data_IF_572201740324
#
_entry.id   IF_572201740324
#
_cell.length_a   1.000
_cell.length_b   1.000
_cell.length_c   1.000
_cell.angle_alpha   90.00
_cell.angle_beta   90.00
_cell.angle_gamma   90.00
#
_symmetry.space_group_name_H-M   'P 1'
#
loop_
_entity.id
_entity.type
_entity.pdbx_description
1 polymer ?
#
# COMPACT_ATOMS: atom_id res chain seq x y z
N UNK A 1 -13.36 11.63 7.58
CA UNK A 1 -12.91 13.33 7.27
C UNK A 1 -12.49 12.83 6.08
N UNK A 2 -12.89 14.58 5.22
CA UNK A 2 -12.80 15.19 4.04
C UNK A 2 -12.15 16.44 3.99
N UNK A 3 -11.01 16.50 3.24
CA UNK A 3 -10.74 17.86 2.72
C UNK A 3 -11.51 18.91 3.13
N UNK A 4 -11.00 20.00 3.41
CA UNK A 4 -11.73 21.45 3.40
C UNK A 4 -12.33 21.25 1.77
N UNK A 5 -13.41 22.25 1.71
CA UNK A 5 -14.52 22.18 0.09
C UNK A 5 -12.79 23.31 -0.87
N UNK A 6 -12.12 24.03 -0.51
CA UNK A 6 -11.58 25.04 -1.36
C UNK A 6 -10.05 23.94 -1.70
N UNK A 7 -9.42 23.47 -0.39
CA UNK A 7 -8.75 22.40 -0.48
C UNK A 7 -8.47 21.54 -1.61
N UNK A 8 -10.30 20.66 -1.63
CA UNK A 8 -10.34 19.78 -2.47
C UNK A 8 -10.28 20.01 -3.90
N UNK A 9 -11.57 21.56 -4.14
CA UNK A 9 -11.16 22.46 -5.03
C UNK A 9 -9.72 22.62 -5.89
N UNK A 10 -9.13 22.95 -5.32
CA UNK A 10 -7.48 23.17 -5.41
C UNK A 10 -6.52 21.84 -5.72
N UNK A 11 -7.01 21.05 -5.48
CA UNK A 11 -6.94 19.70 -5.73
C UNK A 11 -6.69 19.58 -7.34
N UNK A 12 -8.13 19.70 -7.58
CA UNK A 12 -9.00 19.17 -8.72
C UNK A 12 -8.23 19.96 -9.71
N UNK A 13 -7.84 21.27 -9.42
CA UNK A 13 -7.26 22.09 -10.52
C UNK A 13 -5.94 22.07 -10.72
N UNK A 14 -5.28 21.43 -9.92
CA UNK A 14 -4.07 21.14 -10.21
C UNK A 14 -4.11 19.65 -11.20
N UNK A 15 -4.89 18.84 -10.75
CA UNK A 15 -4.95 17.64 -11.08
C UNK A 15 -5.29 16.85 -12.49
N UNK A 16 -6.44 17.93 -12.69
CA UNK A 16 -7.04 17.76 -14.10
C UNK A 16 -6.00 17.71 -15.29
N UNK A 17 -5.22 18.83 -14.97
CA UNK A 17 -3.91 19.26 -15.92
C UNK A 17 -3.32 19.25 -15.96
N UNK A 18 -2.55 18.21 -15.33
CA UNK A 18 -1.66 17.51 -15.05
C UNK A 18 -1.98 16.15 -15.97
N UNK A 19 -2.90 15.37 -15.35
CA UNK A 19 -3.73 14.31 -16.32
C UNK A 19 -3.38 14.73 -17.69
N UNK A 20 -4.00 15.96 -18.25
CA UNK A 20 -4.10 16.15 -19.54
C UNK A 20 -2.78 16.88 -20.54
N UNK A 21 -2.17 17.18 -19.22
CA UNK A 21 -0.43 17.51 -20.03
C UNK A 21 0.23 16.01 -19.87
N UNK A 22 -0.28 14.72 -19.35
CA UNK A 22 0.74 14.27 -19.50
C UNK A 22 0.05 13.21 -20.59
N UNK A 23 -1.17 13.21 -20.85
CA UNK A 23 -1.77 12.62 -21.92
C UNK A 23 -1.16 13.20 -23.56
N UNK A 24 -1.84 14.49 -23.32
CA UNK A 24 -1.04 15.20 -24.86
C UNK A 24 0.24 15.23 -24.73
N UNK A 25 1.06 14.90 -24.10
CA UNK A 25 2.75 14.58 -23.91
C UNK A 25 2.88 13.40 -24.55
N UNK A 26 2.64 12.50 -23.68
CA UNK A 26 3.21 11.27 -23.92
C UNK A 26 2.36 10.25 -25.28
N UNK A 27 1.03 10.59 -25.10
CA UNK A 27 0.05 9.44 -26.01
C UNK A 27 -0.77 7.79 -25.07
N UNK A 28 -0.53 8.41 -23.98
CA UNK A 28 -0.74 7.35 -23.18
C UNK A 28 -1.88 6.63 -23.35
N UNK A 29 -3.41 7.94 -23.52
CA UNK A 29 -4.33 7.79 -24.11
C UNK A 29 -4.76 8.34 -25.35
N UNK A 30 -4.24 7.75 -26.39
CA UNK A 30 -4.64 8.60 -27.67
C UNK A 30 -5.88 8.85 -28.03
N UNK A 31 -7.15 8.03 -27.68
CA UNK A 31 -8.40 8.27 -27.91
C UNK A 31 -9.03 9.38 -26.87
N UNK A 32 -8.73 9.88 -25.74
CA UNK A 32 -8.88 10.56 -24.91
C UNK A 32 -8.48 12.25 -25.60
N UNK A 33 -10.03 12.70 -25.38
CA UNK A 33 -9.66 14.54 -25.93
C UNK A 33 -8.84 15.16 -24.61
N UNK A 34 -9.20 16.23 -24.86
CA UNK A 34 -8.62 17.40 -23.53
C UNK A 34 -9.70 16.88 -21.98
N UNK A 35 -8.83 16.84 -21.29
CA UNK A 35 -9.11 16.34 -19.72
C UNK A 35 -9.11 17.93 -19.18
N UNK A 36 -10.60 17.95 -18.59
CA UNK A 36 -10.78 19.40 -17.69
C UNK A 36 -11.92 18.95 -16.42
N UNK A 37 -11.94 19.77 -16.11
CA UNK A 37 -12.71 19.28 -14.52
C UNK A 37 -14.47 19.49 -15.50
N UNK A 38 -14.86 19.98 -16.33
CA UNK A 38 -16.06 20.42 -17.01
C UNK A 38 -16.51 19.33 -17.59
N UNK A 39 -15.60 18.05 -18.73
CA UNK A 39 -15.24 16.89 -19.53
C UNK A 39 -15.13 16.26 -19.00
N UNK A 40 -14.85 15.91 -17.92
CA UNK A 40 -14.11 14.88 -17.16
C UNK A 40 -13.30 13.95 -17.91
N UNK A 41 -13.10 13.03 -17.37
CA UNK A 41 -12.43 11.37 -18.09
C UNK A 41 -12.88 10.72 -17.70
N UNK A 42 -12.91 9.55 -18.91
CA UNK A 42 -13.29 8.09 -18.28
C UNK A 42 -12.29 7.43 -17.36
N UNK A 43 -13.10 7.05 -16.31
CA UNK A 43 -11.88 6.57 -14.96
C UNK A 43 -11.07 5.43 -15.02
N UNK A 44 -11.44 4.24 -16.51
CA UNK A 44 -9.80 3.76 -16.99
C UNK A 44 -9.01 4.24 -17.74
N UNK A 45 -8.96 4.85 -18.14
CA UNK A 45 -8.50 6.13 -18.95
C UNK A 45 -7.53 6.89 -18.27
N UNK A 46 -8.62 7.86 -17.06
CA UNK A 46 -7.87 8.75 -15.57
C UNK A 46 -6.64 7.24 -14.92
N UNK A 47 -6.88 6.31 -14.95
CA UNK A 47 -5.84 5.44 -14.08
C UNK A 47 -4.80 5.12 -14.74
N UNK A 48 -5.08 4.77 -16.13
CA UNK A 48 -3.95 4.45 -16.85
C UNK A 48 -3.01 5.77 -17.09
N UNK A 49 -3.53 6.75 -17.42
CA UNK A 49 -3.13 8.10 -17.38
C UNK A 49 -1.87 8.67 -16.20
N UNK A 50 -3.05 8.20 -14.86
CA UNK A 50 -1.92 8.18 -13.50
C UNK A 50 -1.42 7.41 -12.89
N UNK A 51 -1.32 5.91 -13.93
CA UNK A 51 -0.18 5.36 -13.61
C UNK A 51 1.00 5.33 -14.47
N UNK A 52 1.00 5.87 -15.25
CA UNK A 52 2.16 6.58 -16.46
C UNK A 52 2.95 7.50 -15.35
N UNK A 53 2.00 8.72 -14.72
CA UNK A 53 2.70 9.58 -14.43
C UNK A 53 3.76 8.99 -12.85
N UNK A 54 2.91 8.63 -11.68
CA UNK A 54 3.35 7.55 -10.59
C UNK A 54 4.46 6.92 -11.13
N UNK A 55 4.55 5.99 -12.23
CA UNK A 55 5.91 5.32 -13.24
C UNK A 55 7.11 6.12 -13.37
N UNK A 56 6.56 7.96 -13.49
CA UNK A 56 7.57 8.75 -14.05
C UNK A 56 7.78 10.05 -13.32
N UNK A 57 7.49 10.18 -11.91
CA UNK A 57 7.64 11.27 -11.26
C UNK A 57 8.20 12.51 -11.70
N UNK A 58 9.67 12.25 -12.60
CA UNK A 58 9.85 13.19 -13.04
C UNK A 58 9.23 14.36 -13.64
N UNK A 59 7.96 13.85 -14.50
CA UNK A 59 7.20 14.91 -15.20
C UNK A 59 5.92 16.01 -14.64
N UNK A 60 6.33 15.51 -13.20
CA UNK A 60 5.88 16.43 -12.40
C UNK A 60 5.95 18.02 -12.61
N UNK A 61 8.00 17.75 -12.46
CA UNK A 61 8.94 18.57 -13.11
C UNK A 61 8.57 19.28 -13.90
N UNK A 62 8.32 18.68 -15.02
CA UNK A 62 8.35 19.04 -16.36
C UNK A 62 6.72 20.20 -16.74
N UNK A 63 5.80 19.43 -15.91
CA UNK A 63 4.67 19.95 -16.14
C UNK A 63 4.83 21.15 -15.13
N UNK A 64 5.39 21.64 -13.68
CA UNK A 64 5.65 22.62 -12.89
C UNK A 64 6.48 23.63 -14.14
N UNK A 65 7.08 23.21 -15.14
CA UNK A 65 8.02 24.46 -15.83
C UNK A 65 6.92 24.84 -17.09
N UNK A 66 6.30 23.82 -17.62
CA UNK A 66 5.43 23.70 -18.54
C UNK A 66 4.26 24.87 -18.23
N UNK A 67 3.50 24.77 -17.30
CA UNK A 67 2.16 25.29 -16.60
C UNK A 67 2.24 26.57 -16.04
N UNK A 68 3.39 27.09 -15.43
CA UNK A 68 4.37 28.37 -14.61
C UNK A 68 3.34 28.28 -13.53
N UNK A 69 3.36 27.43 -13.19
CA UNK A 69 2.14 27.74 -11.63
C UNK A 69 2.99 28.36 -10.62
N UNK A 70 1.86 29.34 -9.73
CA UNK A 70 2.30 29.79 -8.82
C UNK A 70 3.15 28.95 -7.49
N UNK A 71 3.89 29.59 -6.94
CA UNK A 71 4.69 28.79 -6.12
C UNK A 71 4.26 27.84 -5.28
N UNK A 72 3.20 28.22 -4.54
CA UNK A 72 2.23 27.54 -3.61
C UNK A 72 1.94 26.20 -4.42
N UNK A 73 1.73 26.42 -5.35
CA UNK A 73 0.67 25.47 -6.04
C UNK A 73 2.10 24.52 -7.08
N UNK A 74 2.92 25.24 -7.21
CA UNK A 74 4.48 24.26 -7.81
C UNK A 74 4.89 23.67 -6.59
N UNK A 75 4.86 24.32 -5.39
CA UNK A 75 5.46 23.29 -3.96
C UNK A 75 4.45 22.22 -3.90
N UNK A 76 3.12 22.22 -3.66
CA UNK A 76 2.59 21.26 -4.02
C UNK A 76 2.98 19.84 -4.82
N UNK A 77 2.56 20.65 -6.20
CA UNK A 77 3.05 19.40 -6.97
C UNK A 77 4.33 18.92 -6.92
N UNK A 78 5.19 19.34 -6.74
CA UNK A 78 6.59 19.12 -6.39
C UNK A 78 6.46 17.72 -5.81
N UNK A 79 6.15 17.76 -4.32
CA UNK A 79 5.97 16.90 -2.95
C UNK A 79 5.10 15.88 -3.78
N UNK A 80 4.64 15.85 -4.51
CA UNK A 80 4.06 14.64 -5.33
C UNK A 80 4.75 13.44 -5.62
N UNK A 81 6.13 14.11 -5.52
CA UNK A 81 7.21 12.83 -5.86
C UNK A 81 7.34 11.81 -4.66
N UNK A 82 6.71 12.52 -3.85
CA UNK A 82 7.13 11.11 -2.37
C UNK A 82 5.92 10.75 -2.78
N UNK A 83 5.12 9.94 -3.40
CA UNK A 83 4.01 9.62 -4.07
C UNK A 83 3.94 8.22 -3.48
N UNK A 84 3.51 7.15 -3.16
CA UNK A 84 3.63 5.91 -2.42
C UNK A 84 2.60 5.32 -3.31
N UNK A 85 2.30 4.32 -4.14
CA UNK A 85 1.79 3.07 -5.10
C UNK A 85 2.12 2.42 -4.40
N UNK A 86 1.12 1.68 -4.05
CA UNK A 86 1.10 0.33 -3.56
C UNK A 86 -0.72 -0.69 -3.52
N UNK A 87 -0.24 -1.81 -2.22
CA UNK A 87 -1.62 -2.32 -1.90
C UNK A 87 -1.79 -1.51 -0.21
N UNK A 88 -2.97 -1.20 -0.02
CA UNK A 88 -3.32 -0.88 1.35
C UNK A 88 -4.44 -1.75 1.38
N UNK A 89 -4.57 -1.98 3.11
CA UNK A 89 -5.88 -2.61 3.69
C UNK A 89 -6.55 -1.34 4.78
N UNK A 90 -7.52 -0.69 3.81
CA UNK A 90 -8.18 0.18 4.44
C UNK A 90 -9.18 -0.11 5.83
N UNK A 91 -8.76 -0.05 6.62
CA UNK A 91 -8.77 -0.91 8.40
C UNK A 91 -10.06 0.18 9.09
N UNK A 92 -9.84 1.08 9.19
CA UNK A 92 -11.36 1.95 9.63
C UNK A 92 -11.36 3.56 9.32
N UNK A 93 -12.40 4.07 9.92
CA UNK A 93 -12.50 5.45 9.68
C UNK A 93 -12.68 6.33 11.10
N UNK A 94 -11.85 6.90 11.31
CA UNK A 94 -12.22 7.75 12.48
C UNK A 94 -11.97 9.56 12.23
N UNK A 95 -12.27 10.39 13.25
CA UNK A 95 -12.65 11.20 13.26
C UNK A 95 -11.03 12.13 12.57
N UNK A 96 -10.31 11.28 12.36
CA UNK A 96 -9.05 12.43 12.26
C UNK A 96 -8.74 11.72 10.63
N UNK A 97 -9.52 10.96 9.85
CA UNK A 97 -8.86 10.65 8.44
C UNK A 97 -9.57 8.59 8.44
N UNK A 98 -8.78 7.93 7.87
CA UNK A 98 -9.07 6.60 7.29
C UNK A 98 -7.85 5.92 7.47
N UNK A 99 -7.61 4.93 8.33
CA UNK A 99 -6.55 4.65 8.82
C UNK A 99 -6.15 3.25 7.15
N UNK A 100 -5.41 3.71 6.93
CA UNK A 100 -4.81 2.36 5.78
C UNK A 100 -3.30 2.28 6.22
N UNK A 101 -3.23 0.57 5.91
CA UNK A 101 -1.98 -0.14 6.57
C UNK A 101 -1.49 -0.53 5.40
N UNK A 102 -0.45 -0.42 4.73
CA UNK A 102 0.30 -1.15 3.74
C UNK A 102 0.48 -2.66 3.93
N UNK A 103 0.45 -3.21 3.01
CA UNK A 103 0.53 -4.49 2.55
C UNK A 103 1.84 -5.02 2.02
N UNK A 104 2.86 -4.08 2.04
CA UNK A 104 4.31 -4.43 1.74
C UNK A 104 4.95 -4.38 3.58
N UNK A 105 4.93 -3.28 3.95
CA UNK A 105 5.80 -3.07 5.33
C UNK A 105 4.88 -2.88 6.27
N UNK A 106 3.29 -3.03 6.61
CA UNK A 106 2.54 -2.44 7.65
C UNK A 106 2.61 -1.39 8.06
N UNK A 107 3.09 -0.30 7.71
CA UNK A 107 3.03 1.12 7.81
C UNK A 107 2.00 1.31 7.76
N UNK A 108 1.30 2.53 8.47
CA UNK A 108 -0.02 2.94 9.42
C UNK A 108 -0.49 4.21 8.64
N UNK A 109 -1.17 4.53 7.58
CA UNK A 109 -0.85 5.99 7.16
C UNK A 109 -2.30 6.13 7.82
N UNK A 110 -2.58 7.81 7.93
CA UNK A 110 -4.29 8.41 8.06
C UNK A 110 -4.30 9.08 6.86
N UNK A 111 -5.07 8.89 6.21
CA UNK A 111 -5.69 9.51 4.70
C UNK A 111 -6.62 10.19 4.87
N UNK A 112 -6.94 11.16 4.28
CA UNK A 112 -8.50 11.80 3.52
C UNK A 112 -8.34 11.85 3.08
N UNK A 113 -9.93 11.84 2.87
CA UNK A 113 -11.03 11.97 1.50
C UNK A 113 -10.91 13.13 0.97
N UNK A 114 -11.08 13.14 -0.71
CA UNK A 114 -11.08 14.33 -1.00
C UNK A 114 -12.91 15.23 -0.78
N UNK A 115 -13.52 15.10 -1.45
CA UNK A 115 -15.00 15.61 -1.31
C UNK A 115 -15.57 14.69 -0.73
N UNK A 116 -15.54 13.22 -0.67
CA UNK A 116 -16.50 12.04 0.00
C UNK A 116 -15.28 11.31 0.71
N UNK A 117 -15.82 10.99 2.26
CA UNK A 117 -15.56 10.26 2.82
C UNK A 117 -14.77 8.64 2.22
N UNK A 118 -13.79 8.00 3.16
CA UNK A 118 -13.50 6.83 2.15
C UNK A 118 -14.39 5.43 2.91
N UNK A 119 -15.88 6.00 3.87
CA UNK A 119 -16.64 5.15 4.44
C UNK A 119 -17.86 5.50 3.21
N UNK A 120 -18.04 6.56 2.64
CA UNK A 120 -19.06 6.52 2.15
C UNK A 120 -18.49 5.79 0.30
N UNK A 121 -17.75 6.19 0.23
CA UNK A 121 -16.87 5.42 -1.43
C UNK A 121 -17.17 3.90 -0.87
N UNK A 122 -16.18 3.20 0.11
CA UNK A 122 -15.69 2.06 0.22
C UNK A 122 -16.23 0.90 1.22
N UNK A 123 -17.41 1.48 1.99
CA UNK A 123 -18.27 1.58 3.13
C UNK A 123 -17.57 0.82 4.56
N UNK A 124 -18.26 0.00 5.28
CA UNK A 124 -17.52 -0.12 6.13
C UNK A 124 -16.88 -1.34 6.67
N UNK A 125 -15.44 -1.40 7.33
CA UNK A 125 -14.66 -2.59 7.38
C UNK A 125 -13.71 -2.85 6.21
N UNK A 126 -12.44 -3.64 7.38
CA UNK A 126 -11.67 -3.76 6.24
C UNK A 126 -11.84 -3.93 4.73
N UNK A 127 -10.97 -3.32 3.78
CA UNK A 127 -11.01 -3.55 2.57
C UNK A 127 -9.29 -3.30 1.92
N UNK A 128 -9.13 -4.33 0.91
CA UNK A 128 -7.88 -3.96 0.38
C UNK A 128 -8.10 -3.08 -0.97
N UNK A 129 -7.42 -2.45 -1.09
CA UNK A 129 -7.42 -1.27 -2.35
C UNK A 129 -6.10 -1.09 -3.05
N UNK A 130 -5.97 -1.05 -4.07
CA UNK A 130 -4.69 -0.67 -4.51
C UNK A 130 -4.95 0.94 -5.32
N UNK A 131 -3.70 1.68 -4.26
CA UNK A 131 -4.12 3.46 -4.09
C UNK A 131 -2.79 3.70 -4.18
N UNK A 132 -2.44 4.99 -5.04
CA UNK A 132 -1.83 6.09 -4.68
C UNK A 132 -2.08 6.83 -3.39
N UNK A 133 -1.46 6.97 -2.10
CA UNK A 133 -1.11 7.96 -1.22
C UNK A 133 -0.15 8.99 -1.93
N UNK A 134 -0.71 10.10 -1.67
CA UNK A 134 0.09 11.29 -2.41
C UNK A 134 0.04 12.39 -0.98
N UNK A 135 1.15 13.23 -0.90
CA UNK A 135 1.05 14.52 0.16
C UNK A 135 0.46 15.60 -0.26
N UNK A 136 0.03 16.09 0.14
CA UNK A 136 -1.54 17.38 0.03
C UNK A 136 -1.25 18.24 1.13
N UNK A 137 -0.33 19.07 1.31
CA UNK A 137 -0.53 20.35 2.39
C UNK A 137 0.31 19.01 3.48
N UNK A 138 0.00 18.97 4.91
CA UNK A 138 0.88 18.46 6.01
C UNK A 138 -0.23 17.39 5.49
N UNK A 139 -1.37 17.08 4.97
CA UNK A 139 -2.23 15.62 5.05
C UNK A 139 -1.77 14.61 3.91
N UNK A 140 -2.48 13.28 4.02
CA UNK A 140 -2.10 12.43 3.23
C UNK A 140 -3.20 12.33 2.66
N UNK A 141 -3.48 12.21 1.47
CA UNK A 141 -4.77 11.76 0.35
C UNK A 141 -4.31 10.80 -0.73
N UNK A 142 -5.57 10.63 -1.46
CA UNK A 142 -5.16 9.68 -2.55
C UNK A 142 -5.57 10.33 -3.47
N UNK A 143 -4.80 10.29 -4.86
CA UNK A 143 -5.70 10.79 -6.22
C UNK A 143 -6.44 10.37 -6.50
N UNK A 144 -7.35 9.67 -6.24
CA UNK A 144 -8.90 9.27 -6.20
C UNK A 144 -9.16 8.05 -7.01
N UNK A 145 -7.85 7.15 -7.37
CA UNK A 145 -8.01 6.64 -9.12
C UNK A 145 -7.34 4.69 -8.30
N UNK A 146 -8.63 4.34 -7.27
CA UNK A 146 -8.66 3.31 -6.59
C UNK A 146 -9.15 2.34 -7.16
N UNK A 147 -8.41 0.83 -6.94
CA UNK A 147 -9.00 -0.41 -7.14
C UNK A 147 -9.60 -0.75 -5.97
N UNK A 148 -10.46 -1.56 -5.84
CA UNK A 148 -10.89 -2.06 -4.14
C UNK A 148 -11.03 -3.57 -4.99
N UNK A 149 -10.69 -4.63 -3.98
CA UNK A 149 -10.35 -6.27 -4.11
C UNK A 149 -11.84 -6.63 -3.96
N UNK A 150 -12.71 -7.11 -4.63
CA UNK A 150 -14.05 -7.92 -3.88
C UNK A 150 -13.76 -9.35 -3.51
N UNK A 151 -13.09 -9.05 -2.34
CA UNK A 151 -13.01 -10.17 -1.16
C UNK A 151 -12.94 -10.15 0.50
N UNK A 152 -13.92 -10.61 0.90
CA UNK A 152 -13.88 -10.06 2.69
C UNK A 152 -12.71 -10.44 3.79
N UNK A 153 -12.10 -10.21 4.49
CA UNK A 153 -10.86 -10.41 5.47
C UNK A 153 -12.15 -11.33 6.51
N UNK A 154 -11.66 -12.45 6.92
CA UNK A 154 -11.97 -13.60 8.03
C UNK A 154 -11.84 -12.92 9.02
N UNK A 155 -12.43 -13.23 10.64
CA UNK A 155 -12.46 -12.77 11.92
C UNK A 155 -10.79 -12.75 12.04
N UNK A 156 -9.75 -13.11 12.11
CA UNK A 156 -8.43 -13.51 12.74
C UNK A 156 -8.00 -12.00 11.59
N UNK A 157 -8.18 -12.38 10.60
CA UNK A 157 -7.29 -10.68 9.73
C UNK A 157 -7.77 -9.69 10.39
N UNK A 158 -9.25 -9.37 10.33
CA UNK A 158 -9.35 -8.59 11.17
C UNK A 158 -8.90 -8.04 12.11
N UNK A 159 -8.89 -8.87 13.22
CA UNK A 159 -8.33 -8.77 14.28
C UNK A 159 -6.60 -8.31 14.22
N UNK A 160 -5.90 -8.53 13.23
CA UNK A 160 -4.44 -8.59 13.21
C UNK A 160 -4.36 -7.41 12.46
N UNK A 161 -5.31 -6.60 11.88
CA UNK A 161 -4.72 -5.41 11.46
C UNK A 161 -5.39 -3.87 12.59
N UNK A 162 -6.43 -4.67 13.13
CA UNK A 162 -6.55 -3.88 14.74
C UNK A 162 -5.50 -3.76 15.70
N UNK A 163 -4.42 -5.03 15.63
CA UNK A 163 -3.27 -5.16 16.38
C UNK A 163 -2.24 -4.13 15.81
N UNK A 164 -2.29 -4.31 13.98
CA UNK A 164 -0.93 -3.54 13.61
C UNK A 164 -1.27 -1.88 13.95
N UNK A 165 -2.73 -1.69 13.43
CA UNK A 165 -2.83 -0.17 14.34
C UNK A 165 -2.82 0.31 15.31
N UNK A 166 -3.36 -0.75 16.68
CA UNK A 166 -2.91 -0.01 18.01
C UNK A 166 -1.42 0.23 18.75
N UNK A 167 -0.62 -0.76 18.08
CA UNK A 167 0.89 -0.79 17.95
C UNK A 167 1.46 0.53 17.35
N UNK A 168 0.83 0.33 16.29
CA UNK A 168 1.77 1.82 15.22
C UNK A 168 0.99 2.90 16.43
N UNK A 169 -0.35 3.21 17.31
CA UNK A 169 -0.95 4.43 17.83
C UNK A 169 0.14 4.17 19.23
N UNK A 170 0.74 2.83 19.50
CA UNK A 170 1.09 2.92 21.00
C UNK A 170 2.57 3.25 20.79
N UNK A 171 3.00 3.37 19.13
CA UNK A 171 4.35 3.62 19.13
C UNK A 171 4.44 4.69 18.54
N UNK A 172 3.96 5.53 18.37
CA UNK A 172 3.71 6.73 17.56
C UNK A 172 4.35 6.87 16.45
N UNK A 173 3.90 5.58 15.57
CA UNK A 173 4.45 5.80 14.44
C UNK A 173 3.27 5.83 13.14
N UNK A 174 2.01 5.85 13.36
CA UNK A 174 1.38 6.62 12.49
C UNK A 174 1.74 7.68 11.63
N UNK A 175 1.82 7.47 10.41
CA UNK A 175 1.81 8.76 8.90
C UNK A 175 1.09 9.54 9.02
N UNK A 176 0.97 10.57 9.63
CA UNK A 176 -0.15 11.54 9.09
C UNK A 176 -0.14 12.51 8.08
N UNK A 177 1.54 12.64 7.68
CA UNK A 177 2.28 13.57 6.62
C UNK A 177 3.20 12.37 5.99
N UNK A 178 3.29 12.66 4.24
CA UNK A 178 4.57 12.02 3.76
C UNK A 178 5.71 12.99 3.11
N UNK A 179 5.57 14.50 3.97
CA UNK A 179 6.38 15.49 3.39
C UNK A 179 7.87 15.39 4.19
N UNK A 180 8.57 14.63 3.67
CA UNK A 180 10.01 14.69 3.75
C UNK A 180 10.45 14.77 5.12
N UNK A 181 10.64 13.28 5.80
CA UNK A 181 11.27 13.00 7.14
C UNK A 181 10.68 11.84 7.45
N UNK A 182 11.38 10.64 7.57
CA UNK A 182 11.15 9.62 8.30
C UNK A 182 10.04 9.78 9.39
N UNK A 183 9.08 8.76 9.60
CA UNK A 183 8.04 9.22 11.08
C UNK A 183 9.34 10.28 12.07
N UNK A 184 8.77 11.08 12.47
CA UNK A 184 9.95 11.80 13.82
C UNK A 184 9.75 10.59 14.65
N UNK A 185 10.40 10.06 14.98
CA UNK A 185 10.64 9.16 16.54
C UNK A 185 11.45 9.93 17.13
N UNK A 186 9.96 10.61 18.13
CA UNK A 186 10.19 11.37 19.55
C UNK A 186 11.32 9.97 20.34
N UNK A 187 12.24 10.42 20.66
CA UNK A 187 13.42 9.63 21.29
C UNK A 187 12.72 8.90 22.88
N UNK A 188 11.83 7.85 22.63
CA UNK A 188 11.30 7.18 23.47
C UNK A 188 12.65 6.38 24.59
N UNK A 189 12.60 6.76 25.44
CA UNK A 189 13.63 6.29 26.33
C UNK A 189 14.05 4.37 26.55
N UNK A 190 15.25 4.27 26.24
CA UNK A 190 15.79 3.11 26.01
C UNK A 190 15.01 1.73 26.51
N UNK A 191 13.86 1.20 25.85
CA UNK A 191 14.57 -0.27 26.61
C UNK A 191 15.39 -1.10 25.48
N UNK A 192 16.36 -1.68 25.54
CA UNK A 192 17.47 -2.27 25.21
C UNK A 192 16.34 -3.24 24.50
N UNK A 193 15.64 -3.72 23.41
CA UNK A 193 15.35 -5.15 22.67
C UNK A 193 16.22 -4.97 21.34
N UNK A 194 16.90 -6.00 21.13
CA UNK A 194 17.53 -6.51 19.79
C UNK A 194 16.58 -6.57 18.87
N UNK A 195 16.35 -5.92 17.39
CA UNK A 195 15.68 -5.96 16.35
C UNK A 195 16.32 -7.47 15.97
N UNK A 196 14.85 -8.54 15.89
CA UNK A 196 14.95 -9.55 15.65
C UNK A 196 14.21 -9.60 14.22
N UNK A 197 15.68 -9.21 13.11
CA UNK A 197 15.18 -9.41 11.80
C UNK A 197 14.51 -10.52 11.61
N UNK A 198 13.27 -10.48 10.89
CA UNK A 198 12.21 -11.56 10.68
C UNK A 198 12.00 -10.98 8.89
N UNK A 199 11.21 -12.10 8.25
CA UNK A 199 10.69 -12.12 7.26
C UNK A 199 9.15 -12.36 7.52
N UNK A 200 8.53 -12.37 6.68
CA UNK A 200 6.92 -12.51 7.13
C UNK A 200 6.45 -13.20 5.59
N UNK A 201 5.97 -14.16 5.27
CA UNK A 201 5.88 -15.74 4.08
C UNK A 201 4.75 -15.74 4.16
N UNK A 202 3.99 -15.20 3.15
CA UNK A 202 2.73 -16.08 2.17
C UNK A 202 2.69 -17.26 1.89
N UNK A 203 1.99 -18.09 2.77
CA UNK A 203 2.07 -19.44 2.34
C UNK A 203 0.45 -20.09 1.98
N UNK A 204 0.50 -20.59 0.79
CA UNK A 204 -0.72 -20.80 0.37
C UNK A 204 -1.06 -22.23 -0.07
N UNK A 205 -2.57 -22.72 0.56
CA UNK A 205 -2.84 -23.71 0.18
C UNK A 205 -3.79 -24.38 -1.66
N UNK A 206 -3.85 -22.80 -1.87
CA UNK A 206 -5.13 -22.88 -2.72
C UNK A 206 -5.53 -21.03 -2.98
N UNK A 207 -6.63 -20.99 -3.67
CA UNK A 207 -6.72 -19.47 -4.58
C UNK A 207 -7.53 -18.61 -2.96
N UNK A 208 -8.00 -19.43 -2.07
CA UNK A 208 -8.71 -19.19 -1.01
C UNK A 208 -7.96 -19.53 0.53
N UNK A 209 -7.36 -20.36 0.56
CA UNK A 209 -6.46 -20.51 1.78
C UNK A 209 -5.22 -20.57 2.09
N UNK A 210 -4.69 -19.59 2.92
CA UNK A 210 -3.09 -19.26 2.48
C UNK A 210 -3.18 -18.56 4.49
N UNK A 211 -2.04 -18.61 5.16
CA UNK A 211 -1.67 -17.60 5.88
C UNK A 211 0.09 -16.58 5.45
N UNK A 212 0.05 -15.76 6.63
CA UNK A 212 1.16 -15.11 6.56
C UNK A 212 1.75 -15.59 7.89
N UNK A 213 3.01 -15.91 7.63
CA UNK A 213 4.07 -16.16 8.92
C UNK A 213 5.20 -15.91 9.09
N UNK A 214 5.58 -15.17 10.28
CA UNK A 214 6.47 -13.87 10.46
C UNK A 214 7.18 -15.11 11.30
N UNK A 215 8.52 -15.19 10.62
CA UNK A 215 10.17 -16.09 10.95
C UNK A 215 10.82 -14.95 10.95
N UNK A 216 11.95 -15.57 12.46
CA UNK A 216 13.35 -14.71 12.42
C UNK A 216 13.97 -15.08 11.29
N UNK A 217 15.00 -14.32 10.46
CA UNK A 217 15.95 -14.41 9.45
C UNK A 217 17.05 -15.28 10.07
N UNK A 218 17.28 -15.81 10.91
CA UNK A 218 18.25 -16.84 11.59
C UNK A 218 17.73 -18.07 11.97
N UNK A 219 16.21 -18.45 11.53
CA UNK A 219 15.56 -19.35 11.71
C UNK A 219 15.87 -20.62 9.92
N UNK A 220 15.99 -21.67 10.44
CA UNK A 220 15.86 -22.80 9.29
C UNK A 220 14.74 -22.94 8.91
N UNK A 221 14.77 -23.75 8.04
CA UNK A 221 13.59 -24.02 6.92
C UNK A 221 12.12 -25.24 7.79
N UNK A 222 13.41 -25.99 8.09
CA UNK A 222 12.74 -26.92 9.44
C UNK A 222 11.55 -25.89 10.64
N UNK A 223 12.29 -24.88 10.91
CA UNK A 223 11.52 -24.10 12.00
C UNK A 223 10.17 -23.34 11.05
N UNK A 224 10.57 -23.10 9.94
CA UNK A 224 10.12 -22.64 8.56
C UNK A 224 8.54 -23.63 8.51
N UNK A 225 8.77 -25.29 8.35
CA UNK A 225 7.82 -26.08 8.24
C UNK A 225 6.87 -26.53 9.11
N UNK A 226 7.26 -25.92 10.87
CA UNK A 226 6.77 -26.18 11.83
C UNK A 226 5.94 -25.09 12.19
N UNK A 227 6.12 -24.08 12.00
CA UNK A 227 5.36 -22.73 11.58
C UNK A 227 4.28 -22.89 10.64
N UNK A 228 4.70 -23.44 9.68
CA UNK A 228 3.27 -23.40 8.95
C UNK A 228 2.68 -24.53 9.23
N UNK A 229 3.03 -26.16 9.33
CA UNK A 229 1.96 -26.76 9.89
C UNK A 229 0.64 -26.42 11.12
N UNK A 230 1.96 -25.64 11.83
CA UNK A 230 0.97 -25.21 13.10
C UNK A 230 -0.03 -23.69 12.66
N UNK A 231 0.38 -23.11 11.62
CA UNK A 231 -0.84 -22.02 11.27
C UNK A 231 -1.78 -22.51 10.10
N UNK A 232 -1.35 -24.14 9.88
CA UNK A 232 -2.87 -24.93 9.18
C UNK A 232 -3.39 -25.91 10.08
N UNK A 233 -2.97 -25.83 11.19
CA UNK A 233 -3.54 -27.57 11.84
C UNK A 233 -2.91 -28.38 11.51
N UNK A 234 -2.12 -28.46 10.78
CA UNK A 234 -2.09 -29.99 10.35
C UNK A 234 -0.86 -30.75 11.17
N UNK A 235 -1.08 -31.99 11.32
CA UNK A 235 0.06 -33.03 12.25
C UNK A 235 0.94 -33.22 11.63
N UNK A 236 2.70 -33.53 12.15
CA UNK A 236 3.49 -33.38 11.82
C UNK A 236 3.58 -34.85 11.51
N UNK A 237 3.27 -35.67 10.24
CA UNK A 237 2.87 -36.76 10.18
C UNK A 237 3.61 -37.48 8.64
N UNK A 238 3.86 -36.61 8.12
CA UNK A 238 4.51 -36.41 6.21
C UNK A 238 5.47 -36.32 5.94
N UNK A 239 6.52 -36.81 5.30
CA UNK A 239 7.99 -36.23 5.06
C UNK A 239 7.12 -34.93 4.17
N UNK A 240 8.32 -33.88 4.17
CA UNK A 240 8.15 -32.36 3.20
C UNK A 240 9.23 -32.16 2.67
N UNK A 241 9.22 -31.26 1.70
CA UNK A 241 10.72 -30.66 1.28
C UNK A 241 9.73 -29.07 0.43
N UNK A 242 11.14 -28.67 0.22
CA UNK A 242 10.93 -26.81 -0.09
C UNK A 242 11.66 -26.63 -1.58
N UNK A 243 10.87 -26.48 -2.29
CA UNK A 243 11.51 -26.56 -4.08
C UNK A 243 11.17 -24.95 -4.26
N UNK A 244 13.01 -24.27 -4.67
CA UNK A 244 12.60 -22.99 -4.58
C UNK A 244 12.94 -22.15 -6.20
N UNK A 245 12.61 -23.23 -6.76
CA UNK A 245 12.61 -22.97 -8.29
C UNK A 245 10.37 -23.15 -9.01
N UNK A 246 9.77 -22.92 -7.81
CA UNK A 246 8.35 -23.51 -8.43
C UNK A 246 8.27 -24.90 -9.01
N UNK A 247 9.35 -25.78 -8.77
CA UNK A 247 8.40 -26.62 -9.69
C UNK A 247 9.25 -28.19 -8.74
N UNK A 248 8.26 -28.60 -8.60
CA UNK A 248 7.81 -30.18 -8.16
C UNK A 248 8.81 -30.62 -8.48
N UNK A 249 9.80 -31.85 -7.31
CA UNK A 249 10.54 -32.68 -7.30
C UNK A 249 12.36 -32.21 -8.45
N UNK A 250 12.12 -30.70 -8.13
CA UNK A 250 13.68 -30.60 -8.87
C UNK A 250 14.41 -30.44 -8.44
N UNK A 251 15.97 -30.83 -8.93
CA UNK A 251 16.82 -31.78 -8.43
C UNK A 251 17.65 -29.98 -8.14
N UNK A 252 17.14 -29.01 -8.61
CA UNK A 252 18.05 -27.95 -8.50
C UNK A 252 17.35 -27.03 -7.14
N UNK A 253 17.65 -26.81 -5.97
CA UNK A 253 17.89 -26.41 -4.85
C UNK A 253 16.46 -26.94 -4.09
N UNK A 254 16.53 -28.09 -3.85
CA UNK A 254 15.73 -28.48 -3.40
C UNK A 254 16.57 -29.00 -1.72
N UNK A 255 15.38 -28.87 -0.48
CA UNK A 255 15.54 -29.01 0.91
C UNK A 255 14.68 -29.73 1.50
N UNK A 256 14.95 -31.09 2.00
CA UNK A 256 13.87 -32.17 2.26
C UNK A 256 14.30 -32.11 3.34
N UNK A 257 13.12 -32.77 3.93
CA UNK A 257 13.07 -33.12 5.49
C UNK A 257 14.11 -34.21 5.90
N UNK A 258 14.64 -34.53 7.43
CA UNK A 258 15.55 -35.31 7.94
C UNK A 258 15.29 -36.90 7.56
N UNK A 259 13.83 -36.72 7.31
CA UNK A 259 13.28 -38.09 7.69
C UNK A 259 12.94 -38.67 6.09
N UNK A 260 13.76 -37.91 4.88
CA UNK A 260 13.35 -38.21 3.46
C UNK A 260 15.07 -39.09 2.95
N UNK A 261 16.06 -38.95 3.71
CA UNK A 261 17.40 -39.11 4.04
C UNK A 261 17.66 -40.64 3.86
N UNK A 262 16.72 -41.06 4.56
CA UNK A 262 16.86 -42.64 4.57
C UNK A 262 15.87 -43.48 3.51
N UNK A 263 16.73 -43.65 2.38
CA UNK A 263 15.79 -44.21 0.87
C UNK A 263 16.99 -44.12 -0.34
#
# INVERSE_FOLDING_TARGET
>A
MTLEKQDAELFYELWFPLLDFVNQKYRVCPGTGTIDRSRGVDAADAKKIADYLWSHTQVLQEYIAYAKLPEEQAQIVAGWVQCKPGKYIMERHLKKGTVFISEDDQTVYMVEGLFSTWEEMMGKGPVLLDAVLIPFKDMIISDGLVTAYPFHFGRGYSEAFKDIYRKAKEDNTICFSLSGGEPERRPNKEKATGTVESYVIKVSLGRSCYRYIQIGKQKTLGALSEAILAAFEFDDDHCHAFFVDDRYWSDFCAYYSDDMDEG
#
